data_IF_519588997019
#
_entry.id   IF_519588997019
#
_cell.length_a   1.000
_cell.length_b   1.000
_cell.length_c   1.000
_cell.angle_alpha   90.00
_cell.angle_beta   90.00
_cell.angle_gamma   90.00
#
_symmetry.space_group_name_H-M   'P 1'
#
loop_
_entity.id
_entity.type
_entity.pdbx_description
1 polymer ?
#
# COMPACT_ATOMS: atom_id res chain seq x y z
N UNK A 1 3.46 1.25 -28.42
CA UNK A 1 3.66 2.39 -27.63
C UNK A 1 3.13 1.66 -25.98
N UNK A 2 4.13 2.39 -25.10
CA UNK A 2 3.73 1.97 -23.66
C UNK A 2 2.10 2.10 -23.35
N UNK A 3 1.36 0.59 -23.03
CA UNK A 3 -0.02 1.09 -22.36
C UNK A 3 -0.04 1.71 -21.11
N UNK A 4 -0.14 2.61 -20.76
CA UNK A 4 -0.13 2.98 -19.16
C UNK A 4 -1.64 2.58 -18.68
N UNK A 5 -1.77 2.51 -17.35
CA UNK A 5 -3.22 2.13 -16.77
C UNK A 5 -3.45 3.50 -15.80
N UNK A 6 -4.50 4.27 -16.01
CA UNK A 6 -4.97 5.24 -15.37
C UNK A 6 -6.06 5.62 -14.31
N UNK A 7 -6.29 6.13 -13.28
CA UNK A 7 -6.89 6.07 -12.25
C UNK A 7 -8.23 7.00 -13.03
N UNK A 8 -9.70 6.18 -12.60
CA UNK A 8 -10.72 6.95 -13.20
C UNK A 8 -11.06 7.80 -12.00
N UNK A 9 -10.71 8.36 -11.31
CA UNK A 9 -10.83 9.31 -10.28
C UNK A 9 -10.27 10.20 -10.34
N UNK A 10 -8.71 10.52 -10.33
CA UNK A 10 -7.93 11.52 -10.23
C UNK A 10 -6.64 11.59 -11.44
N UNK A 11 -7.21 10.44 -12.46
CA UNK A 11 -6.38 10.24 -13.66
C UNK A 11 -4.64 10.76 -13.93
N UNK A 12 -4.13 9.64 -12.29
CA UNK A 12 -2.99 9.77 -12.28
C UNK A 12 -2.69 8.27 -13.74
N UNK A 13 -1.54 8.39 -14.37
CA UNK A 13 -1.07 6.95 -15.03
C UNK A 13 -0.05 6.32 -14.17
N UNK A 14 -0.19 4.99 -14.33
CA UNK A 14 1.07 4.25 -13.66
C UNK A 14 1.24 3.31 -15.17
N UNK A 15 2.93 3.19 -14.55
CA UNK A 15 3.10 1.55 -15.89
C UNK A 15 2.84 0.82 -15.64
N UNK A 16 2.31 0.47 -14.78
CA UNK A 16 1.66 -1.10 -14.38
C UNK A 16 0.45 -1.17 -13.43
N UNK A 17 -0.27 -2.53 -13.68
CA UNK A 17 -1.71 -2.39 -12.92
C UNK A 17 -1.76 -2.69 -12.03
N UNK A 18 -0.85 -3.41 -11.08
CA UNK A 18 -0.26 -3.81 -9.83
C UNK A 18 -0.85 -2.08 -9.29
N UNK A 19 0.48 -1.06 -9.87
CA UNK A 19 0.45 0.26 -9.00
C UNK A 19 -0.49 1.00 -9.07
N UNK A 20 -1.52 0.69 -10.53
CA UNK A 20 -2.65 1.27 -10.56
C UNK A 20 -3.73 0.43 -9.27
N UNK A 21 -3.98 -0.33 -8.83
CA UNK A 21 -4.63 -1.15 -8.20
C UNK A 21 -4.34 -0.95 -6.76
N UNK A 22 -3.06 -0.89 -6.49
CA UNK A 22 -2.33 -0.16 -5.14
C UNK A 22 -2.84 0.97 -4.93
N UNK A 23 -2.65 2.11 -5.71
CA UNK A 23 -3.41 3.37 -5.90
C UNK A 23 -4.86 3.53 -5.44
N UNK A 24 -6.08 2.68 -5.92
CA UNK A 24 -7.26 3.25 -5.97
C UNK A 24 -7.04 2.62 -4.34
N UNK A 25 -6.63 1.98 -3.92
CA UNK A 25 -7.13 1.78 -2.38
C UNK A 25 -6.83 2.86 -1.15
N UNK A 26 -6.48 4.00 -1.97
CA UNK A 26 -6.48 5.75 -1.51
C UNK A 26 -7.86 6.20 -1.92
N UNK A 27 -8.54 5.92 -2.77
CA UNK A 27 -9.69 6.34 -2.82
C UNK A 27 -10.38 5.84 -1.87
N UNK A 28 -10.61 4.43 -2.30
CA UNK A 28 -11.84 3.44 -1.20
C UNK A 28 -11.19 3.14 0.24
N UNK A 29 -9.98 3.98 0.68
CA UNK A 29 -9.99 3.77 2.25
C UNK A 29 -9.30 1.97 2.47
N UNK A 30 -9.40 1.38 1.64
CA UNK A 30 -8.77 -0.30 1.76
C UNK A 30 -7.49 -0.04 2.01
N UNK A 31 -7.76 -1.10 3.33
CA UNK A 31 -6.29 -1.27 3.77
C UNK A 31 -6.32 -2.65 4.62
N UNK A 32 -6.41 -3.60 3.49
CA UNK A 32 -6.01 -5.25 3.39
C UNK A 32 -5.12 -5.67 4.67
N UNK A 33 -4.03 -5.04 5.21
CA UNK A 33 -2.95 -5.49 6.25
C UNK A 33 -3.06 -4.97 7.46
N UNK A 34 -3.49 -5.81 8.33
CA UNK A 34 -4.05 -5.81 9.82
C UNK A 34 -2.29 -5.87 10.60
N UNK A 35 -1.94 -5.20 11.32
CA UNK A 35 -1.10 -5.59 12.44
C UNK A 35 -2.35 -6.10 13.70
N UNK A 36 -1.15 -7.06 13.50
CA UNK A 36 -2.45 -8.44 14.70
C UNK A 36 -2.14 -7.58 16.32
N UNK A 37 -0.83 -6.85 16.68
CA UNK A 37 -0.49 -6.51 17.98
C UNK A 37 -0.72 -5.43 17.63
N UNK A 38 -1.65 -4.17 17.64
CA UNK A 38 -2.04 -3.22 18.00
C UNK A 38 -3.51 -2.84 16.85
N UNK A 39 -3.85 -3.29 15.64
CA UNK A 39 -4.91 -4.00 15.03
C UNK A 39 -5.12 -2.49 13.89
N UNK A 40 -3.85 -1.82 13.91
CA UNK A 40 -3.72 -0.61 13.34
C UNK A 40 -3.57 -1.34 11.60
N UNK A 41 -4.37 -0.87 10.45
CA UNK A 41 -4.29 -1.23 9.22
C UNK A 41 -3.47 -0.42 7.88
N UNK A 42 -3.22 -1.20 7.25
CA UNK A 42 -2.03 -0.18 6.24
C UNK A 42 -2.74 -0.83 4.51
N UNK A 43 -2.48 0.08 3.79
CA UNK A 43 -2.88 -0.26 2.16
C UNK A 43 -1.87 -1.09 1.76
N UNK A 44 -0.07 -1.05 2.16
CA UNK A 44 0.99 -1.91 1.84
C UNK A 44 1.14 -3.16 2.83
N UNK A 45 1.36 -3.92 2.20
CA UNK A 45 2.50 -5.25 2.75
C UNK A 45 3.86 -4.65 3.77
N UNK A 46 4.62 -3.45 2.83
CA UNK A 46 5.60 -2.94 2.97
C UNK A 46 5.83 -2.19 4.33
N UNK A 47 4.64 -1.52 4.32
CA UNK A 47 4.24 -0.92 5.31
C UNK A 47 4.41 -1.27 6.44
N UNK A 48 3.17 -2.41 6.92
CA UNK A 48 2.97 -3.22 7.64
C UNK A 48 4.10 -4.09 7.89
N UNK A 49 5.04 -4.53 7.21
CA UNK A 49 6.19 -5.24 7.74
C UNK A 49 7.40 -4.07 8.25
N UNK A 50 7.15 -2.98 8.22
CA UNK A 50 8.32 -2.03 8.91
C UNK A 50 7.80 -1.25 9.91
N UNK A 51 6.37 -1.12 9.79
CA UNK A 51 5.78 -1.57 11.23
C UNK A 51 5.85 -2.19 12.18
N UNK A 52 6.28 -3.31 12.17
CA UNK A 52 6.23 -4.53 12.76
C UNK A 52 7.57 -4.68 13.63
N UNK A 53 8.56 -3.79 12.77
CA UNK A 53 10.12 -2.71 14.00
C UNK A 53 9.49 -2.54 14.89
N UNK A 54 8.35 -1.45 15.05
CA UNK A 54 8.36 -1.14 16.47
C UNK A 54 7.38 -1.94 17.30
N UNK A 55 7.11 -2.81 17.21
CA UNK A 55 6.81 -3.82 18.05
C UNK A 55 8.13 -4.71 18.64
N UNK A 56 8.79 -4.95 17.59
CA UNK A 56 10.32 -5.89 17.80
C UNK A 56 10.97 -5.21 18.18
N UNK A 57 10.89 -3.75 18.28
CA UNK A 57 12.65 -3.07 18.25
C UNK A 57 13.46 -3.65 17.61
N UNK A 58 13.54 -4.47 16.81
CA UNK A 58 14.72 -5.06 15.28
C UNK A 58 14.93 -3.81 14.80
N UNK A 59 16.56 -3.43 14.79
CA UNK A 59 17.52 -3.09 13.54
C UNK A 59 17.57 -3.24 12.75
N UNK A 60 17.23 -3.57 11.34
CA UNK A 60 17.99 -4.21 9.78
C UNK A 60 19.84 -3.53 9.92
N UNK A 61 20.13 -2.51 10.44
CA UNK A 61 21.41 -2.02 10.16
C UNK A 61 21.93 -1.89 11.39
#
# INVERSE_FOLDING_TARGET
GNKLYSCSVCYKSFSQRSSLTRHSHVHTGLKPHLCNICHKNFSERNHLTQHYRVHTGEKPY
#
